data_IF_321014829295
#
_entry.id   IF_321014829295
#
_cell.length_a   1.000
_cell.length_b   1.000
_cell.length_c   1.000
_cell.angle_alpha   90.00
_cell.angle_beta   90.00
_cell.angle_gamma   90.00
#
_symmetry.space_group_name_H-M   'P 1'
#
loop_
_entity.id
_entity.type
_entity.pdbx_description
1 polymer ?
#
# COMPACT_ATOMS: atom_id res chain seq x y z
N UNK A 1 -0.99 -37.16 -15.16
CA UNK A 1 -1.02 -35.44 -15.37
C UNK A 1 0.24 -34.75 -15.18
N UNK A 2 0.09 -33.40 -15.33
CA UNK A 2 1.28 -32.56 -14.72
C UNK A 2 0.99 -31.39 -14.75
N UNK A 3 1.28 -30.81 -13.35
CA UNK A 3 1.08 -29.49 -12.98
C UNK A 3 2.73 -28.11 -13.25
N UNK A 4 1.90 -27.56 -13.69
CA UNK A 4 3.25 -26.50 -14.04
C UNK A 4 3.17 -26.06 -12.80
N UNK A 5 4.64 -25.13 -12.63
CA UNK A 5 4.89 -24.69 -11.50
C UNK A 5 3.97 -22.88 -11.48
N UNK A 6 4.14 -22.68 -12.40
CA UNK A 6 3.25 -21.33 -12.29
C UNK A 6 1.59 -21.50 -12.00
N UNK A 7 1.18 -22.82 -11.82
CA UNK A 7 -0.26 -23.46 -11.24
C UNK A 7 -0.42 -23.70 -10.37
N UNK A 8 0.80 -23.76 -9.62
CA UNK A 8 0.89 -24.22 -7.72
C UNK A 8 0.28 -22.83 -7.13
N UNK A 9 0.64 -21.66 -7.26
CA UNK A 9 0.21 -20.85 -6.00
C UNK A 9 0.08 -19.25 -6.96
N UNK A 10 -0.48 -18.17 -6.92
CA UNK A 10 -0.78 -17.19 -7.31
C UNK A 10 0.05 -16.37 -7.51
N UNK A 11 0.72 -16.51 -6.35
CA UNK A 11 1.79 -14.83 -6.15
C UNK A 11 3.48 -15.06 -5.98
N UNK A 12 3.70 -16.18 -4.61
CA UNK A 12 4.78 -16.51 -4.38
C UNK A 12 5.74 -17.47 -5.52
N UNK A 13 6.47 -17.01 -5.90
CA UNK A 13 7.07 -17.51 -6.85
C UNK A 13 7.95 -19.23 -6.27
N UNK A 14 7.43 -20.17 -6.91
CA UNK A 14 7.67 -21.38 -6.15
C UNK A 14 8.85 -21.39 -7.05
N UNK A 15 10.46 -22.04 -6.55
CA UNK A 15 11.26 -22.61 -6.80
C UNK A 15 11.39 -24.16 -7.29
N UNK A 16 11.05 -24.58 -6.37
CA UNK A 16 11.01 -26.12 -6.45
C UNK A 16 9.68 -26.63 -5.54
N UNK A 17 9.21 -27.25 -6.29
CA UNK A 17 7.55 -28.13 -5.86
C UNK A 17 7.53 -28.77 -4.36
N UNK A 18 8.75 -29.31 -4.08
CA UNK A 18 9.06 -29.65 -2.96
C UNK A 18 9.32 -28.89 -1.70
N UNK A 19 9.37 -27.82 -1.85
CA UNK A 19 8.78 -26.37 -0.90
C UNK A 19 7.37 -26.48 -0.18
N UNK A 20 6.67 -27.03 -0.96
CA UNK A 20 4.87 -26.65 -0.85
C UNK A 20 4.16 -28.33 -0.67
N UNK A 21 4.92 -29.00 -1.23
CA UNK A 21 4.20 -30.56 -1.62
C UNK A 21 5.54 -31.81 -1.37
N UNK A 22 5.21 -32.83 -0.66
CA UNK A 22 5.93 -33.86 -0.49
C UNK A 22 5.79 -34.65 -1.51
N UNK A 23 6.72 -35.88 -2.04
CA UNK A 23 6.16 -37.40 -2.85
C UNK A 23 5.74 -38.32 -1.58
N UNK A 24 3.93 -38.30 -2.57
CA UNK A 24 3.09 -39.38 -1.72
C UNK A 24 2.29 -38.72 -1.29
N UNK A 25 2.34 -36.92 -0.99
CA UNK A 25 1.04 -36.14 -0.68
C UNK A 25 0.06 -36.20 -1.75
N UNK A 26 -0.96 -36.55 -1.31
CA UNK A 26 -2.63 -36.73 -2.13
C UNK A 26 -3.22 -35.04 -1.97
N UNK A 27 -3.06 -34.45 -3.46
CA UNK A 27 -3.11 -33.14 -3.85
C UNK A 27 -4.45 -32.59 -4.66
N UNK A 28 -5.70 -32.01 -4.42
CA UNK A 28 -6.55 -31.49 -5.07
C UNK A 28 -6.22 -30.50 -6.37
N UNK A 29 -6.38 -31.29 -7.83
CA UNK A 29 -6.27 -30.35 -8.63
C UNK A 29 -7.76 -30.26 -9.56
N UNK A 30 -7.46 -29.54 -10.17
CA UNK A 30 -8.77 -28.97 -11.73
C UNK A 30 -7.75 -29.29 -13.08
N UNK A 31 -8.69 -30.07 -13.67
CA UNK A 31 -7.67 -29.94 -14.99
C UNK A 31 -8.25 -29.23 -16.01
N UNK A 32 -7.05 -28.64 -16.57
CA UNK A 32 -7.14 -27.21 -17.20
C UNK A 32 -6.71 -27.50 -18.67
N UNK A 33 -6.49 -28.48 -19.31
CA UNK A 33 -6.60 -29.13 -20.48
C UNK A 33 -6.70 -30.35 -20.93
N UNK A 34 -6.54 -30.88 -21.70
CA UNK A 34 -6.98 -32.54 -22.22
C UNK A 34 -6.40 -32.59 -23.61
N UNK A 35 -5.06 -32.61 -23.69
CA UNK A 35 -4.56 -33.28 -24.57
C UNK A 35 -4.46 -34.87 -25.37
N UNK A 36 -5.63 -34.78 -26.44
CA UNK A 36 -5.93 -36.14 -26.55
C UNK A 36 -4.94 -36.53 -27.41
N UNK A 37 -3.72 -36.18 -28.40
CA UNK A 37 -2.78 -36.73 -29.00
C UNK A 37 -1.34 -36.91 -28.60
N UNK A 38 -1.17 -36.47 -27.35
CA UNK A 38 -0.66 -36.79 -26.46
C UNK A 38 -0.83 -37.41 -25.01
N UNK A 39 -2.06 -38.22 -25.38
CA UNK A 39 -3.04 -38.33 -23.93
C UNK A 39 -2.32 -37.73 -22.45
N UNK A 40 -2.30 -36.36 -22.61
CA UNK A 40 -1.72 -35.66 -21.39
C UNK A 40 -3.00 -34.85 -20.92
N UNK A 41 -2.65 -34.73 -19.38
CA UNK A 41 -3.51 -33.71 -18.76
C UNK A 41 -3.11 -32.86 -18.33
N UNK A 42 -3.13 -31.62 -18.47
CA UNK A 42 -2.36 -30.37 -17.84
C UNK A 42 -3.82 -30.20 -16.94
N UNK A 43 -2.99 -30.20 -15.45
CA UNK A 43 -3.79 -29.90 -14.03
C UNK A 43 -2.85 -28.79 -13.68
N UNK A 44 -4.11 -27.87 -12.57
CA UNK A 44 -3.46 -26.83 -11.87
C UNK A 44 -4.42 -26.99 -10.93
N UNK A 45 -3.74 -26.20 -9.36
CA UNK A 45 -3.61 -26.07 -8.41
C UNK A 45 -4.56 -25.04 -7.61
N UNK A 46 -4.04 -23.92 -8.34
CA UNK A 46 -4.09 -22.47 -7.79
C UNK A 46 -5.91 -21.88 -8.30
N UNK A 47 -6.45 -23.05 -9.05
CA UNK A 47 -7.90 -22.70 -9.67
C UNK A 47 -8.79 -23.42 -8.76
N UNK A 48 -8.25 -24.23 -7.74
CA UNK A 48 -8.50 -24.36 -6.35
C UNK A 48 -9.28 -23.38 -5.61
N UNK A 49 -8.20 -22.32 -5.28
CA UNK A 49 -8.41 -21.05 -4.42
C UNK A 49 -9.02 -19.95 -5.70
N UNK A 50 -9.94 -19.07 -4.63
CA UNK A 50 -10.50 -17.78 -5.64
C UNK A 50 -8.83 -16.55 -6.06
N UNK A 51 -9.10 -15.97 -6.95
CA UNK A 51 -8.19 -15.18 -7.42
C UNK A 51 -8.45 -14.43 -6.52
N UNK A 52 -7.35 -13.85 -6.02
CA UNK A 52 -7.13 -12.76 -5.19
C UNK A 52 -7.27 -11.15 -6.03
N UNK A 53 -6.91 -11.12 -7.03
CA UNK A 53 -7.05 -10.38 -7.91
C UNK A 53 -8.88 -9.45 -8.17
N UNK A 54 -9.60 -10.36 -8.27
CA UNK A 54 -11.18 -9.67 -8.06
C UNK A 54 -11.50 -9.41 -7.26
N UNK A 55 -10.69 -9.64 -5.69
CA UNK A 55 -10.97 -8.52 -4.36
C UNK A 55 -10.62 -7.59 -4.07
N UNK A 56 -9.39 -7.67 -4.85
CA UNK A 56 -8.41 -6.87 -4.36
C UNK A 56 -9.15 -5.54 -5.16
N UNK A 57 -9.99 -4.72 -5.66
CA UNK A 57 -10.53 -3.95 -5.88
C UNK A 57 -11.77 -3.32 -4.88
N UNK A 58 -11.89 -4.08 -4.13
CA UNK A 58 -13.37 -3.88 -3.11
C UNK A 58 -13.04 -4.26 -1.95
N UNK A 59 -11.10 -4.92 -1.54
CA UNK A 59 -10.48 -4.35 -0.47
C UNK A 59 -9.20 -3.72 -0.06
N UNK A 60 -9.02 -2.82 -1.23
CA UNK A 60 -7.75 -1.46 -1.45
C UNK A 60 -8.23 -0.70 -2.41
N UNK A 61 -7.79 0.50 -1.63
CA UNK A 61 -7.97 1.47 -2.34
C UNK A 61 -7.03 2.20 -2.11
N UNK A 62 -6.74 3.07 -3.17
CA UNK A 62 -5.33 4.52 -3.57
C UNK A 62 -5.38 5.30 -2.35
N UNK A 63 -4.55 5.01 -1.87
CA UNK A 63 -3.69 5.81 -0.50
C UNK A 63 -4.01 5.36 0.83
N UNK A 64 -4.64 3.99 1.00
CA UNK A 64 -4.63 2.94 1.59
C UNK A 64 -3.02 2.67 2.39
N UNK A 65 -2.64 2.46 3.74
CA UNK A 65 -1.06 2.29 3.74
C UNK A 65 -1.46 0.49 4.52
N UNK A 66 -0.73 -0.32 3.79
CA UNK A 66 0.28 -1.32 4.12
C UNK A 66 0.84 -1.58 4.66
N UNK A 67 0.86 -2.99 5.10
CA UNK A 67 2.34 -4.09 5.76
C UNK A 67 2.68 -5.13 5.59
N UNK A 68 3.87 -5.52 4.54
CA UNK A 68 3.91 -6.38 4.16
C UNK A 68 5.36 -6.96 4.03
N UNK A 69 5.87 -8.14 3.95
CA UNK A 69 7.43 -8.36 3.88
C UNK A 69 7.97 -8.35 2.72
N UNK A 70 9.21 -8.31 2.55
CA UNK A 70 10.12 -7.89 1.20
C UNK A 70 10.04 -9.38 0.62
N UNK A 71 9.36 -9.91 -0.47
CA UNK A 71 9.70 -10.96 -1.37
C UNK A 71 10.53 -11.02 -1.79
N UNK A 72 11.07 -9.82 -2.86
CA UNK A 72 12.06 -10.06 -3.80
C UNK A 72 12.56 -8.25 -4.32
N UNK A 73 14.09 -8.26 -4.57
CA UNK A 73 14.26 -7.01 -4.87
C UNK A 73 14.75 -7.23 -6.72
N UNK A 74 14.65 -5.93 -6.80
CA UNK A 74 15.14 -5.98 -8.48
C UNK A 74 15.67 -4.62 -8.40
N UNK A 75 16.37 -4.29 -9.90
CA UNK A 75 18.06 -3.39 -9.67
C UNK A 75 16.37 -1.77 -9.62
N UNK A 76 15.42 -2.06 -10.04
CA UNK A 76 14.34 -0.87 -10.33
C UNK A 76 13.60 -0.67 -9.01
N UNK A 77 13.55 -1.57 -7.76
CA UNK A 77 12.37 -1.36 -6.59
C UNK A 77 12.60 -2.95 -6.00
N UNK A 78 11.76 -2.85 -5.16
CA UNK A 78 11.79 -4.02 -4.22
C UNK A 78 9.69 -4.28 -4.30
N UNK A 79 9.91 -5.81 -4.30
CA UNK A 79 8.47 -6.50 -3.74
C UNK A 79 8.21 -7.11 -3.17
N UNK A 80 6.91 -6.19 -2.53
CA UNK A 80 6.45 -6.44 -0.88
C UNK A 80 5.46 -7.21 -1.55
N UNK A 81 5.15 -8.37 -0.08
CA UNK A 81 3.64 -9.39 -0.60
C UNK A 81 2.77 -8.41 0.40
N UNK A 82 1.42 -8.23 -0.19
CA UNK A 82 0.50 -7.71 0.28
C UNK A 82 -0.48 -8.69 0.96
N UNK A 83 -0.83 -9.92 0.43
CA UNK A 83 -1.64 -11.02 0.55
C UNK A 83 -1.04 -12.05 -0.47
N UNK A 84 -1.62 -13.26 0.02
CA UNK A 84 -1.08 -14.08 -0.49
C UNK A 84 -1.39 -14.13 -2.04
N UNK A 85 -1.09 -14.35 -3.08
CA UNK A 85 -1.09 -14.39 -4.70
C UNK A 85 -1.34 -12.50 -5.35
N UNK A 86 -1.13 -11.54 -4.35
CA UNK A 86 -1.09 -10.36 -4.26
C UNK A 86 0.61 -9.44 -4.06
N UNK A 87 0.94 -9.53 -4.77
CA UNK A 87 2.47 -8.23 -5.10
C UNK A 87 2.46 -6.98 -5.14
N UNK A 88 2.91 -6.15 -4.52
CA UNK A 88 3.34 -4.54 -4.66
C UNK A 88 4.68 -4.40 -5.09
N UNK A 89 5.11 -3.45 -5.72
CA UNK A 89 5.86 -3.29 -6.07
C UNK A 89 6.16 -1.48 -5.67
N UNK A 90 6.85 -1.30 -5.02
CA UNK A 90 8.24 -0.13 -4.45
C UNK A 90 8.84 0.04 -5.58
N UNK A 91 8.73 1.51 -6.13
CA UNK A 91 9.98 1.75 -6.49
C UNK A 91 11.27 2.77 -5.70
N UNK A 92 12.48 2.32 -6.69
CA UNK A 92 13.76 2.86 -6.00
C UNK A 92 13.38 4.56 -5.33
N UNK A 93 12.99 5.24 -6.34
CA UNK A 93 12.36 6.30 -6.30
C UNK A 93 11.42 6.77 -4.55
N UNK A 94 10.77 5.81 -4.35
CA UNK A 94 9.55 6.05 -3.93
C UNK A 94 9.88 4.99 -2.06
N UNK A 95 11.40 4.77 -2.19
CA UNK A 95 11.96 3.90 -0.98
C UNK A 95 12.19 5.18 0.33
N UNK A 96 12.09 5.11 1.43
CA UNK A 96 12.72 6.20 2.26
C UNK A 96 14.40 6.15 2.61
N UNK A 97 15.02 5.47 1.95
CA UNK A 97 16.58 5.41 1.86
C UNK A 97 16.39 6.15 0.68
N UNK A 98 17.37 7.23 0.88
CA UNK A 98 18.00 7.72 -0.38
C UNK A 98 19.62 7.10 -0.50
N UNK A 99 19.91 6.23 -1.20
CA UNK A 99 21.38 5.77 -1.68
C UNK A 99 21.65 4.60 -2.25
N UNK A 100 22.46 4.00 -2.72
CA UNK A 100 22.69 3.58 -4.06
C UNK A 100 22.64 1.95 -3.15
N UNK A 101 22.85 2.07 -1.93
CA UNK A 101 22.89 0.97 -1.08
C UNK A 101 21.66 0.45 0.18
N UNK A 102 20.40 0.41 -0.98
CA UNK A 102 19.14 0.25 -0.72
C UNK A 102 18.70 -1.25 -0.24
N UNK A 103 19.67 -2.17 -1.20
CA UNK A 103 19.73 -3.63 -1.01
C UNK A 103 19.71 -3.74 0.67
N UNK A 104 20.70 -3.78 1.11
CA UNK A 104 21.50 -4.19 1.64
C UNK A 104 20.50 -3.60 3.46
N UNK A 105 19.62 -2.19 3.26
CA UNK A 105 18.61 -1.88 3.90
C UNK A 105 17.25 -2.64 3.93
N UNK A 106 17.09 -3.24 3.15
CA UNK A 106 15.96 -4.59 2.85
C UNK A 106 16.22 -5.69 2.78
N UNK A 107 16.65 -6.68 3.62
CA UNK A 107 16.50 -7.90 3.40
C UNK A 107 15.10 -8.66 2.84
N UNK A 108 15.45 -9.64 2.50
CA UNK A 108 14.13 -10.75 2.27
C UNK A 108 13.06 -10.57 3.26
N UNK A 109 12.59 -11.00 3.59
CA UNK A 109 11.31 -10.97 4.76
C UNK A 109 10.75 -9.73 5.56
N UNK A 110 12.20 -8.89 5.35
CA UNK A 110 11.67 -7.75 6.09
C UNK A 110 9.96 -6.60 6.07
N UNK A 111 9.61 -6.51 6.90
CA UNK A 111 7.72 -5.92 6.84
C UNK A 111 8.73 -4.43 6.52
N UNK A 112 8.18 -3.92 5.32
CA UNK A 112 7.97 -2.64 4.89
C UNK A 112 6.05 -2.09 4.97
N UNK A 113 6.66 -0.65 5.56
CA UNK A 113 5.28 0.09 5.15
C UNK A 113 5.12 0.67 4.11
N UNK A 114 3.69 0.38 3.74
CA UNK A 114 4.10 1.36 1.95
C UNK A 114 2.22 1.40 1.61
N UNK A 115 2.11 3.04 1.00
CA UNK A 115 1.22 3.03 0.75
C UNK A 115 0.67 3.41 -0.71
N UNK A 116 -0.55 2.69 -0.63
CA UNK A 116 -0.71 2.21 -2.33
C UNK A 116 -1.32 3.40 -3.51
N UNK A 117 -0.04 3.46 -4.13
CA UNK A 117 -0.12 5.14 -5.51
C UNK A 117 -1.39 4.23 -6.86
N UNK A 118 -1.19 2.88 -7.30
CA UNK A 118 -1.63 2.86 -8.12
C UNK A 118 -1.77 1.27 -8.18
N UNK A 119 -2.82 0.91 -8.66
CA UNK A 119 -3.17 -0.44 -8.66
C UNK A 119 -3.70 -0.87 -9.86
N UNK A 120 -3.03 -1.40 -10.93
CA UNK A 120 -2.99 -2.17 -11.84
C UNK A 120 -3.35 -3.74 -12.12
N UNK A 121 -4.75 -3.79 -12.37
CA UNK A 121 -5.45 -5.11 -12.21
C UNK A 121 -5.02 -6.03 -14.24
N UNK A 122 -4.73 -5.40 -14.94
CA UNK A 122 -4.12 -6.00 -16.08
C UNK A 122 -2.93 -6.46 -15.83
N UNK A 123 -1.68 -6.10 -15.17
CA UNK A 123 -0.31 -6.34 -14.72
C UNK A 123 -0.68 -7.19 -13.67
N UNK A 124 -1.47 -6.93 -13.10
CA UNK A 124 -1.35 -7.97 -11.56
C UNK A 124 -0.44 -7.09 -10.71
N UNK A 125 -0.33 -5.99 -10.98
CA UNK A 125 0.55 -5.18 -9.71
C UNK A 125 0.20 -4.14 -8.78
N UNK A 126 0.79 -3.79 -7.84
CA UNK A 126 0.39 -2.60 -7.27
C UNK A 126 1.22 -1.71 -7.01
N UNK A 127 1.59 -0.44 -6.95
CA UNK A 127 2.55 0.34 -6.97
C UNK A 127 2.21 1.12 -5.70
N UNK A 128 3.36 0.88 -5.05
CA UNK A 128 3.95 1.54 -3.69
C UNK A 128 4.79 2.55 -3.09
N UNK A 129 4.26 3.05 -2.25
CA UNK A 129 5.34 4.37 -2.16
C UNK A 129 5.76 4.03 -0.44
N UNK A 130 6.89 4.21 0.13
CA UNK A 130 7.30 4.38 2.05
C UNK A 130 6.90 5.79 1.95
N UNK A 131 7.55 6.43 1.25
CA UNK A 131 7.59 8.18 1.50
C UNK A 131 6.11 8.74 1.63
N UNK A 132 4.99 8.34 0.85
CA UNK A 132 3.67 8.80 0.98
C UNK A 132 2.97 8.40 2.31
N UNK A 133 3.42 7.24 2.97
CA UNK A 133 2.91 6.97 3.86
C UNK A 133 3.34 7.87 5.10
N UNK A 134 4.62 8.33 4.98
CA UNK A 134 5.51 9.21 5.81
C UNK A 134 4.91 10.90 6.41
N UNK A 135 4.42 10.98 5.22
CA UNK A 135 4.37 12.26 5.29
C UNK A 135 2.68 12.56 5.66
N UNK A 136 2.06 11.41 5.67
CA UNK A 136 0.36 11.82 6.35
C UNK A 136 0.40 11.75 7.83
N UNK A 137 1.69 10.83 7.98
CA UNK A 137 1.92 11.02 9.72
C UNK A 137 2.20 12.41 10.21
N UNK A 138 3.15 13.18 9.31
CA UNK A 138 3.63 14.33 10.14
C UNK A 138 2.58 15.26 9.78
N UNK A 139 1.81 14.88 8.84
CA UNK A 139 0.21 16.47 8.09
C UNK A 139 -0.71 16.77 9.25
N UNK A 140 -0.99 15.46 10.22
CA UNK A 140 -2.33 15.43 10.92
C UNK A 140 -2.14 15.94 12.50
N UNK A 141 -0.21 16.00 12.92
CA UNK A 141 -0.31 16.63 13.99
C UNK A 141 -0.40 17.96 14.70
N UNK A 142 0.28 18.88 13.08
CA UNK A 142 -0.19 20.19 12.98
C UNK A 142 -1.32 20.87 12.80
N UNK A 143 -2.42 20.45 11.92
CA UNK A 143 -3.72 20.81 11.97
C UNK A 143 -4.63 20.55 13.43
N UNK A 144 -4.44 20.04 14.50
CA UNK A 144 -5.23 19.85 15.72
C UNK A 144 -4.84 21.12 16.78
N UNK A 145 -2.96 21.21 17.05
CA UNK A 145 -2.22 22.35 17.73
C UNK A 145 -2.72 23.61 17.07
N UNK A 146 -2.86 23.72 15.89
CA UNK A 146 -2.66 25.53 15.27
C UNK A 146 -4.47 25.77 15.25
N UNK A 147 -5.48 24.91 15.53
CA UNK A 147 -6.91 25.25 16.00
C UNK A 147 -7.25 25.57 17.41
N UNK A 148 -5.78 25.74 18.41
CA UNK A 148 -6.51 25.95 19.82
C UNK A 148 -5.14 27.57 19.95
N UNK A 149 -4.72 27.52 18.52
CA UNK A 149 -4.35 29.30 18.70
C UNK A 149 -4.96 30.37 18.10
N UNK A 150 -5.80 30.08 17.48
CA UNK A 150 -6.82 30.95 16.31
C UNK A 150 -7.68 31.20 17.15
N UNK A 151 -8.17 30.62 18.14
CA UNK A 151 -9.77 30.78 18.85
C UNK A 151 -9.47 32.01 20.00
N UNK A 152 -8.04 32.09 20.36
CA UNK A 152 -7.94 32.84 21.44
C UNK A 152 -7.12 34.33 20.47
N UNK A 153 -7.11 34.16 20.06
CA UNK A 153 -6.81 35.27 18.76
C UNK A 153 -7.88 36.46 17.98
N UNK A 154 -8.68 35.65 17.73
CA UNK A 154 -10.01 35.96 17.21
C UNK A 154 -11.28 36.89 18.30
N UNK A 155 -11.09 36.28 19.92
CA UNK A 155 -11.42 36.84 20.60
C UNK A 155 -11.18 38.33 21.21
N UNK A 156 -9.89 38.37 20.72
CA UNK A 156 -9.28 40.05 21.10
C UNK A 156 -9.53 40.76 19.88
N UNK A 157 -9.51 40.18 18.80
CA UNK A 157 -9.98 41.22 18.08
C UNK A 157 -11.03 42.11 17.85
N UNK A 158 -11.98 41.32 18.19
CA UNK A 158 -13.38 41.37 18.39
C UNK A 158 -13.25 42.89 19.62
N UNK A 159 -13.18 42.47 20.82
CA UNK A 159 -13.02 42.98 21.28
C UNK A 159 -12.45 44.87 21.99
N UNK A 160 -11.21 44.31 21.15
CA UNK A 160 -10.56 45.88 20.27
C UNK A 160 -11.00 46.84 19.73
N UNK A 161 -11.92 46.41 18.50
CA UNK A 161 -12.52 47.38 17.75
C UNK A 161 -13.83 47.88 18.59
N UNK A 162 -14.28 46.81 18.87
CA UNK A 162 -15.46 47.55 20.11
C UNK A 162 -15.58 48.74 20.77
N UNK A 163 -14.31 48.36 21.93
CA UNK A 163 -13.50 49.26 22.44
C UNK A 163 -13.16 50.53 21.66
N UNK A 164 -12.53 50.40 20.29
CA UNK A 164 -11.61 52.27 20.00
C UNK A 164 -13.42 52.34 19.17
N UNK A 165 -14.48 52.03 18.54
CA UNK A 165 -15.61 52.56 18.27
C UNK A 165 -15.55 53.06 19.02
N UNK A 166 -16.38 52.95 20.65
CA UNK A 166 -16.86 53.59 21.97
C UNK A 166 -16.22 54.38 22.39
N UNK A 167 -14.60 54.46 21.95
CA UNK A 167 -13.68 55.49 22.59
C UNK A 167 -13.66 57.30 21.38
N UNK A 168 -13.54 56.63 20.02
CA UNK A 168 -13.85 57.65 18.62
C UNK A 168 -15.26 58.11 18.75
N UNK A 169 -15.80 57.54 19.15
CA UNK A 169 -17.92 57.98 19.44
C UNK A 169 -17.95 59.13 20.44
N UNK A 170 -17.16 58.58 21.93
CA UNK A 170 -17.39 59.41 22.93
C UNK A 170 -16.33 60.69 22.69
N UNK A 171 -15.64 60.91 22.04
CA UNK A 171 -14.88 62.17 21.77
C UNK A 171 -15.53 62.86 20.75
N UNK A 172 -16.28 62.45 19.83
CA UNK A 172 -17.10 63.21 19.04
C UNK A 172 -17.99 63.93 19.36
N UNK A 173 -18.43 63.57 20.82
CA UNK A 173 -19.79 64.53 21.11
C UNK A 173 -19.63 65.11 22.24
N UNK A 174 -18.30 65.08 22.55
CA UNK A 174 -17.71 66.33 23.51
C UNK A 174 -17.32 67.92 22.66
N UNK A 175 -17.00 67.69 21.56
CA UNK A 175 -16.76 68.50 20.66
C UNK A 175 -17.71 69.56 19.49
N UNK A 176 -18.75 69.22 20.17
CA UNK A 176 -20.29 69.67 19.37
C UNK A 176 -21.03 70.22 20.17
#
# INVERSE_FOLDING_TARGET
GLVHISDLTWGQRIRHPSEKYKKGDDVEARVLSIDKEQERFSLGIKQLTEDPWYTVHGRYFLGQVIEGPVVHRTDFGIFVEIEDGVEGLVHLSELASDGDNWQETYPDGRKVKAEIIHIDSHDRKISLSERGAQERSAGDIEGYMNTQSDASARLGDVMGDLSRKLKNKAESAAKE
#
